data_IF_876080239759
#
_entry.id   IF_876080239759
#
_cell.length_a   1.000
_cell.length_b   1.000
_cell.length_c   1.000
_cell.angle_alpha   90.00
_cell.angle_beta   90.00
_cell.angle_gamma   90.00
#
_symmetry.space_group_name_H-M   'P 1'
#
loop_
_entity.id
_entity.type
_entity.pdbx_description
1 polymer ?
#
# COMPACT_ATOMS: atom_id res chain seq x y z
N UNK A 1 10.46 -7.79 -14.51
CA UNK A 1 10.65 -9.49 -15.15
C UNK A 1 9.43 -10.10 -15.75
N UNK A 2 9.42 -11.25 -16.15
CA UNK A 2 8.48 -11.78 -16.67
C UNK A 2 7.34 -12.46 -15.47
N UNK A 3 7.93 -12.98 -14.12
CA UNK A 3 7.81 -13.01 -13.00
C UNK A 3 6.63 -11.79 -12.47
N UNK A 4 7.00 -11.08 -12.45
CA UNK A 4 6.72 -9.30 -11.88
C UNK A 4 5.56 -9.03 -12.64
N UNK A 5 5.40 -9.21 -13.86
CA UNK A 5 4.22 -9.33 -15.00
C UNK A 5 3.27 -10.41 -14.68
N UNK A 6 3.66 -11.70 -14.16
CA UNK A 6 2.78 -12.69 -13.59
C UNK A 6 1.83 -12.38 -12.76
N UNK A 7 2.40 -12.22 -11.61
CA UNK A 7 2.33 -11.91 -10.02
C UNK A 7 1.04 -10.42 -10.61
N UNK A 8 1.27 -9.54 -11.16
CA UNK A 8 0.51 -8.45 -11.38
C UNK A 8 -0.96 -8.67 -12.19
N UNK A 9 -0.75 -9.55 -13.43
CA UNK A 9 -1.85 -10.03 -13.91
C UNK A 9 -2.60 -10.98 -13.29
N UNK A 10 -2.10 -11.84 -12.26
CA UNK A 10 -3.33 -12.81 -11.66
C UNK A 10 -3.79 -12.08 -10.82
N UNK A 11 -3.23 -11.44 -10.08
CA UNK A 11 -3.77 -10.93 -8.98
C UNK A 11 -4.87 -9.56 -9.08
N UNK A 12 -4.45 -9.18 -10.52
CA UNK A 12 -5.50 -7.70 -11.13
C UNK A 12 -6.71 -8.54 -11.87
N UNK A 13 -6.27 -9.76 -12.27
CA UNK A 13 -7.73 -10.30 -12.94
C UNK A 13 -8.64 -11.39 -11.98
N UNK A 14 -8.24 -11.48 -10.57
CA UNK A 14 -8.52 -12.23 -9.59
C UNK A 14 -9.42 -10.98 -9.01
N UNK A 15 -8.62 -10.22 -8.85
CA UNK A 15 -9.50 -8.68 -8.11
C UNK A 15 -11.05 -8.35 -9.36
N UNK A 16 -10.59 -8.87 -10.23
CA UNK A 16 -11.45 -7.71 -11.52
C UNK A 16 -12.87 -8.89 -11.43
N UNK A 17 -12.34 -10.09 -11.54
CA UNK A 17 -13.56 -11.20 -11.49
C UNK A 17 -14.13 -11.34 -10.47
N UNK A 18 -13.70 -11.89 -9.05
CA UNK A 18 -14.14 -12.25 -7.83
C UNK A 18 -14.32 -11.53 -6.68
N UNK A 19 -13.43 -10.34 -7.19
CA UNK A 19 -13.34 -9.34 -5.88
C UNK A 19 -14.45 -8.36 -6.19
N UNK A 20 -13.98 -7.44 -7.16
CA UNK A 20 -14.88 -6.47 -6.91
C UNK A 20 -15.86 -6.86 -6.72
N UNK A 21 -16.63 -7.67 -7.90
CA UNK A 21 -18.04 -7.94 -8.03
C UNK A 21 -18.63 -8.57 -6.71
N UNK A 22 -17.96 -9.14 -6.15
CA UNK A 22 -18.72 -9.61 -4.36
C UNK A 22 -18.83 -8.76 -4.19
N UNK A 23 -18.31 -7.83 -3.60
CA UNK A 23 -17.75 -6.22 -2.91
C UNK A 23 -18.53 -5.34 -3.46
N UNK A 24 -19.08 -5.11 -4.81
CA UNK A 24 -19.87 -4.38 -5.13
C UNK A 24 -19.02 -2.71 -5.52
N UNK A 25 -17.53 -3.23 -5.42
CA UNK A 25 -16.32 -2.44 -6.07
C UNK A 25 -16.39 -1.84 -7.07
N UNK A 26 -16.81 -0.48 -7.42
CA UNK A 26 -16.38 0.44 -8.71
C UNK A 26 -15.26 1.33 -8.94
N UNK A 27 -14.88 1.35 -7.80
CA UNK A 27 -13.44 2.57 -7.82
C UNK A 27 -12.55 1.82 -7.20
N UNK A 28 -10.95 2.03 -7.65
CA UNK A 28 -10.07 1.64 -6.73
C UNK A 28 -9.21 2.84 -6.83
N UNK A 29 -8.61 3.53 -5.46
CA UNK A 29 -7.80 4.27 -5.38
C UNK A 29 -6.14 3.90 -5.15
N UNK A 30 -5.35 4.14 -5.57
CA UNK A 30 -3.76 4.03 -5.47
C UNK A 30 -3.25 5.99 -5.40
N UNK A 31 -2.03 5.61 -4.76
CA UNK A 31 -1.41 6.87 -4.35
C UNK A 31 0.15 6.30 -5.72
N UNK A 32 0.42 7.47 -6.05
CA UNK A 32 1.33 7.80 -6.92
C UNK A 32 2.57 6.92 -6.10
N UNK A 33 3.48 6.34 -7.07
CA UNK A 33 4.62 6.08 -6.27
C UNK A 33 5.58 6.03 -7.87
N UNK A 34 6.32 7.66 -7.72
CA UNK A 34 7.61 6.95 -9.08
C UNK A 34 8.87 7.01 -8.67
N UNK A 35 9.25 6.34 -6.79
CA UNK A 35 10.02 6.06 -6.82
C UNK A 35 10.78 4.33 -6.91
N UNK A 36 9.21 3.59 -6.25
CA UNK A 36 9.07 2.06 -6.75
C UNK A 36 9.09 1.96 -8.58
N UNK A 37 10.21 1.23 -9.21
CA UNK A 37 9.66 1.07 -10.61
C UNK A 37 8.72 -0.24 -10.66
N UNK A 38 8.70 -0.94 -9.60
CA UNK A 38 8.27 -2.45 -9.34
C UNK A 38 6.39 -1.70 -9.51
N UNK A 39 6.34 -0.97 -8.23
CA UNK A 39 5.22 -0.46 -7.83
C UNK A 39 4.20 0.75 -8.95
N UNK A 40 5.10 1.24 -9.58
CA UNK A 40 5.07 2.24 -10.27
C UNK A 40 4.27 1.54 -12.01
N UNK A 41 5.11 0.34 -12.38
CA UNK A 41 4.33 -0.70 -13.42
C UNK A 41 3.15 -1.29 -12.80
N UNK A 42 2.94 -1.89 -11.94
CA UNK A 42 1.88 -2.69 -11.05
C UNK A 42 0.96 -1.44 -11.28
N UNK A 43 0.93 -0.24 -11.09
CA UNK A 43 0.00 1.06 -11.00
C UNK A 43 -0.99 1.19 -12.29
N UNK A 44 0.52 1.05 -13.36
CA UNK A 44 0.20 1.25 -14.62
C UNK A 44 -0.46 -0.02 -15.16
N UNK A 45 -0.51 -0.85 -15.03
CA UNK A 45 -0.70 -2.08 -15.23
C UNK A 45 -2.76 -2.34 -14.43
N UNK A 46 -2.75 -1.62 -13.39
CA UNK A 46 -4.03 -1.81 -12.46
C UNK A 46 -4.70 -0.82 -13.57
N UNK A 47 -4.57 0.32 -13.78
CA UNK A 47 -5.20 1.18 -14.83
C UNK A 47 -5.53 0.70 -15.65
N UNK A 48 -4.95 -0.12 -16.34
CA UNK A 48 -4.85 -0.86 -18.23
C UNK A 48 -6.01 -2.21 -17.38
N UNK A 49 -5.61 -2.78 -17.21
CA UNK A 49 -6.53 -3.90 -16.71
C UNK A 49 -7.22 -3.50 -15.94
N UNK A 50 -7.70 -3.20 -15.19
CA UNK A 50 -8.99 -2.80 -14.52
C UNK A 50 -10.01 -1.88 -15.33
N UNK A 51 -9.60 -1.33 -16.30
CA UNK A 51 -10.54 -0.43 -16.89
C UNK A 51 -10.62 -0.79 -18.67
N UNK A 52 -9.97 -1.77 -18.55
CA UNK A 52 -10.36 -2.44 -20.15
C UNK A 52 -11.58 -3.01 -20.74
N UNK A 53 -12.60 -2.39 -21.59
CA UNK A 53 -13.89 -2.36 -21.81
C UNK A 53 -14.12 -3.99 -22.30
N UNK A 54 -12.89 -5.00 -22.53
CA UNK A 54 -12.66 -6.13 -23.26
C UNK A 54 -13.30 -7.43 -22.44
N UNK A 55 -13.56 -7.14 -21.08
CA UNK A 55 -13.24 -8.56 -20.55
C UNK A 55 -15.27 -8.51 -19.68
N UNK A 56 -15.33 -9.53 -19.54
CA UNK A 56 -16.70 -9.90 -19.11
C UNK A 56 -17.16 -9.79 -18.12
N UNK A 57 -16.19 -9.17 -17.07
CA UNK A 57 -16.14 -8.53 -15.65
C UNK A 57 -16.44 -6.89 -15.71
N UNK A 58 -17.26 -6.48 -14.75
CA UNK A 58 -17.39 -4.58 -14.84
C UNK A 58 -16.10 -4.59 -14.60
N UNK A 59 -16.18 -3.07 -15.23
CA UNK A 59 -14.62 -1.74 -15.27
C UNK A 59 -15.02 -1.72 -13.79
N UNK A 60 -13.33 -1.54 -12.97
CA UNK A 60 -13.19 -0.80 -11.74
C UNK A 60 -12.46 0.31 -12.26
N UNK A 61 -12.51 1.27 -12.20
CA UNK A 61 -11.97 3.13 -12.22
C UNK A 61 -10.90 2.48 -11.17
N UNK A 62 -10.09 3.16 -12.19
CA UNK A 62 -8.74 3.60 -11.10
C UNK A 62 -8.17 5.19 -10.76
N UNK A 63 -8.38 5.49 -9.61
CA UNK A 63 -8.15 7.01 -9.21
C UNK A 63 -7.13 6.77 -8.90
N UNK A 64 -6.08 7.33 -9.57
CA UNK A 64 -4.51 7.78 -8.55
C UNK A 64 -4.46 8.94 -8.19
N UNK A 65 -3.96 9.44 -6.65
CA UNK A 65 -4.08 10.51 -5.87
C UNK A 65 -2.44 10.49 -5.91
N UNK A 66 -2.21 11.70 -5.70
CA UNK A 66 -0.99 12.63 -5.50
C UNK A 66 -0.47 11.86 -4.13
N UNK A 67 0.96 11.16 -3.92
CA UNK A 67 1.55 10.92 -3.42
C UNK A 67 1.46 12.31 -1.74
N UNK A 68 1.24 11.95 -0.62
CA UNK A 68 1.31 13.24 0.25
C UNK A 68 2.59 13.15 0.90
N UNK A 69 2.96 13.80 0.88
CA UNK A 69 4.11 14.56 1.71
C UNK A 69 3.70 15.73 3.16
N UNK A 70 5.07 15.18 3.86
CA UNK A 70 5.16 16.52 4.96
C UNK A 70 6.69 16.45 5.12
N UNK A 71 6.44 17.51 5.04
CA UNK A 71 7.99 18.30 5.34
C UNK A 71 9.25 18.35 3.88
N UNK A 72 8.34 17.99 3.18
CA UNK A 72 8.83 17.52 1.43
C UNK A 72 9.43 16.04 1.50
N UNK A 73 9.41 15.24 2.61
CA UNK A 73 9.13 13.94 2.49
C UNK A 73 7.89 13.27 2.26
N UNK A 74 8.15 11.99 1.18
CA UNK A 74 6.98 10.81 1.23
C UNK A 74 6.21 10.35 2.66
N UNK A 75 5.21 10.65 2.58
CA UNK A 75 4.62 9.51 3.83
C UNK A 75 4.87 7.90 3.73
N UNK A 76 5.72 7.32 4.30
CA UNK A 76 5.69 5.87 3.71
C UNK A 76 5.58 4.64 5.02
N UNK A 77 4.88 3.49 5.06
CA UNK A 77 4.92 2.52 5.76
C UNK A 77 6.72 2.21 6.32
N UNK A 78 7.21 2.08 5.40
CA UNK A 78 8.75 1.67 5.76
C UNK A 78 9.15 2.54 6.00
N UNK A 79 9.40 4.05 5.98
CA UNK A 79 9.87 5.06 7.05
C UNK A 79 9.41 5.32 8.15
N UNK A 80 8.10 5.19 8.67
CA UNK A 80 7.01 4.89 9.63
C UNK A 80 8.01 3.89 10.61
N UNK A 81 7.65 2.24 10.13
CA UNK A 81 8.30 1.34 10.97
C UNK A 81 9.82 1.55 11.27
N UNK A 82 10.59 2.29 10.53
CA UNK A 82 11.76 2.34 10.46
C UNK A 82 12.14 3.44 11.82
N UNK A 83 11.18 4.43 11.85
CA UNK A 83 11.59 5.01 13.24
C UNK A 83 10.74 4.83 14.06
N UNK A 84 9.94 3.83 13.86
CA UNK A 84 9.20 3.15 15.08
C UNK A 84 10.14 1.99 16.39
N UNK A 85 10.63 1.68 14.78
CA UNK A 85 12.09 0.28 15.21
C UNK A 85 13.04 1.15 16.42
N UNK A 86 12.98 2.81 15.99
CA UNK A 86 14.21 3.91 16.81
C UNK A 86 13.33 4.32 18.34
N UNK A 87 12.42 4.09 17.92
CA UNK A 87 11.70 4.63 19.46
C UNK A 87 11.78 6.17 18.93
N UNK A 88 11.62 6.44 17.64
CA UNK A 88 11.82 7.64 17.77
C UNK A 88 10.41 8.90 17.52
N UNK A 89 9.56 8.97 18.65
CA UNK A 89 8.16 9.33 18.67
C UNK A 89 7.63 10.71 18.30
N UNK A 90 9.11 11.46 18.33
CA UNK A 90 8.78 12.91 17.82
C UNK A 90 9.06 13.08 16.38
N UNK A 91 9.80 12.07 15.56
CA UNK A 91 9.88 12.32 14.29
C UNK A 91 8.40 11.54 13.90
N UNK A 92 7.88 10.54 14.43
CA UNK A 92 6.72 9.84 13.98
C UNK A 92 5.47 10.86 13.75
N UNK A 93 5.04 11.98 14.58
CA UNK A 93 4.26 12.48 14.67
C UNK A 93 4.30 13.46 13.61
N UNK A 94 5.18 13.63 13.10
CA UNK A 94 5.25 14.56 11.71
C UNK A 94 4.86 13.80 10.29
N UNK A 95 3.81 12.12 10.50
CA UNK A 95 3.89 11.32 10.01
C UNK A 95 2.52 10.68 9.63
N UNK A 96 2.00 10.69 11.21
CA UNK A 96 0.61 10.09 11.51
C UNK A 96 0.35 11.09 12.24
N UNK A 97 -1.11 11.11 11.97
CA UNK A 97 -2.17 11.89 13.41
C UNK A 97 -1.82 11.04 14.86
N UNK A 98 -2.82 12.06 15.94
CA UNK A 98 -1.96 11.92 16.74
C UNK A 98 -2.95 10.59 17.20
N UNK A 99 -3.95 10.43 16.78
CA UNK A 99 -5.05 9.18 17.30
C UNK A 99 -4.11 7.91 16.90
N UNK A 100 -3.81 7.76 15.49
CA UNK A 100 -2.50 6.53 15.18
C UNK A 100 -1.59 6.55 16.67
N UNK A 101 -1.08 7.72 17.06
CA UNK A 101 0.29 7.87 17.92
C UNK A 101 -0.14 7.18 19.39
N UNK A 102 -1.08 7.92 19.51
CA UNK A 102 -2.17 6.90 20.56
C UNK A 102 -2.24 5.63 21.00
N UNK A 103 -3.10 5.05 19.55
CA UNK A 103 -3.02 4.17 19.37
C UNK A 103 -1.87 2.84 19.48
N UNK A 104 -0.74 3.13 18.99
CA UNK A 104 0.26 2.82 19.08
C UNK A 104 1.31 3.00 20.67
N UNK A 105 1.38 3.79 21.17
CA UNK A 105 1.65 3.47 22.54
C UNK A 105 0.45 2.71 23.78
N UNK A 106 -0.95 2.80 23.57
CA UNK A 106 -1.92 1.75 23.91
C UNK A 106 -1.62 0.09 23.83
N UNK A 107 -0.74 0.17 22.28
CA UNK A 107 -0.38 -1.32 21.87
C UNK A 107 0.70 -1.83 21.88
N UNK A 108 2.05 -1.44 22.67
CA UNK A 108 3.09 -1.72 22.14
C UNK A 108 3.19 -3.02 21.88
N UNK A 109 2.65 -3.73 21.77
CA UNK A 109 3.14 -5.93 21.67
C UNK A 109 3.44 -6.43 20.16
N UNK A 110 2.75 -5.17 19.28
CA UNK A 110 3.20 -5.55 17.89
C UNK A 110 4.20 -5.36 17.59
N UNK A 111 5.70 -4.74 18.51
CA UNK A 111 6.96 -4.57 18.35
C UNK A 111 7.54 -6.06 18.80
N UNK A 112 7.00 -6.61 19.95
CA UNK A 112 7.82 -7.16 21.05
C UNK A 112 7.84 -8.53 20.18
N UNK A 113 6.73 -9.67 19.41
CA UNK A 113 6.76 -10.31 18.41
C UNK A 113 7.40 -10.16 17.06
N UNK A 114 7.98 -8.76 16.67
CA UNK A 114 9.09 -8.98 15.47
C UNK A 114 10.81 -8.97 16.05
N UNK A 115 10.67 -8.24 17.31
CA UNK A 115 11.70 -8.42 17.88
C UNK A 115 13.08 -10.04 18.68
N UNK A 116 11.79 -10.61 18.61
CA UNK A 116 12.17 -12.03 18.49
C UNK A 116 12.21 -13.04 17.84
N UNK A 117 11.82 -12.71 16.59
CA UNK A 117 12.47 -13.05 15.31
C UNK A 117 13.82 -12.13 14.66
N UNK A 118 14.16 -11.56 15.39
CA UNK A 118 15.03 -11.23 14.73
C UNK A 118 16.22 -10.70 15.75
N UNK A 119 16.17 -11.50 17.16
CA UNK A 119 16.96 -11.36 17.61
C UNK A 119 17.82 -13.30 17.75
N UNK A 120 16.59 -13.78 17.78
CA UNK A 120 16.66 -15.63 17.10
C UNK A 120 17.43 -15.83 15.55
N UNK A 121 17.48 -14.85 14.74
CA UNK A 121 18.52 -14.81 13.06
C UNK A 121 19.57 -14.41 13.00
#
# INVERSE_FOLDING_TARGET
CLIDYCHTAIDLNLFRHHIAPALGITHRFVGSEPECMVTNYYNQQMKYRLTVEELTSPVVNVVEVARKCTSGQPISASTVRGLLKKGEWELLSYFLPITSIDYLHQHPTWFAWRNEEIAAA
#
